data_IF_195404594989
#
_entry.id   IF_195404594989
#
_cell.length_a   1.000
_cell.length_b   1.000
_cell.length_c   1.000
_cell.angle_alpha   90.00
_cell.angle_beta   90.00
_cell.angle_gamma   90.00
#
_symmetry.space_group_name_H-M   'P 1'
#
loop_
_entity.id
_entity.type
_entity.pdbx_description
1 polymer ?
#
# COMPACT_ATOMS: atom_id res chain seq x y z
N UNK A 1 -3.51 -0.84 14.79
CA UNK A 1 -2.21 -1.07 15.81
C UNK A 1 -1.88 -2.30 15.54
N UNK A 2 -2.13 -3.18 14.85
CA UNK A 2 -1.36 -4.18 14.36
C UNK A 2 -0.13 -3.35 13.02
N UNK A 3 -0.32 -2.93 12.08
CA UNK A 3 0.25 -1.91 11.73
C UNK A 3 1.62 -1.34 12.29
N UNK A 4 1.05 -0.80 13.54
CA UNK A 4 2.38 0.12 14.22
C UNK A 4 2.91 -0.83 15.02
N UNK A 5 2.08 -2.03 15.25
CA UNK A 5 3.30 -3.28 15.49
C UNK A 5 4.78 -3.61 15.25
N UNK A 6 3.89 -4.12 13.56
CA UNK A 6 4.67 -4.21 12.47
C UNK A 6 5.89 -3.43 12.29
N UNK A 7 5.59 -2.00 12.18
CA UNK A 7 6.81 -0.96 12.10
C UNK A 7 7.69 -0.86 13.22
N UNK A 8 7.15 -0.59 14.24
CA UNK A 8 8.21 -1.11 15.17
C UNK A 8 8.98 -1.79 15.99
N UNK A 9 8.60 -3.08 15.00
CA UNK A 9 9.16 -4.38 15.30
C UNK A 9 10.04 -4.51 14.27
N UNK A 10 9.67 -3.87 12.81
CA UNK A 10 10.94 -4.20 11.87
C UNK A 10 11.96 -2.63 11.85
N UNK A 11 11.69 -1.85 12.68
CA UNK A 11 12.38 -0.90 13.09
C UNK A 11 13.34 -1.17 13.89
N UNK A 12 12.92 -1.42 15.03
CA UNK A 12 13.80 -2.40 16.08
C UNK A 12 14.91 -3.53 15.44
N UNK A 13 14.17 -4.23 14.66
CA UNK A 13 15.06 -5.24 14.03
C UNK A 13 16.12 -5.11 13.08
N UNK A 14 15.84 -3.55 12.24
CA UNK A 14 17.05 -3.10 11.69
C UNK A 14 17.88 -2.61 12.51
N UNK A 15 17.60 -1.34 13.74
CA UNK A 15 18.71 -1.40 14.84
C UNK A 15 19.37 -2.35 15.11
N UNK A 16 18.82 -3.42 15.51
CA UNK A 16 19.39 -5.18 16.03
C UNK A 16 20.47 -4.99 15.04
N UNK A 17 20.20 -4.88 13.92
CA UNK A 17 21.19 -5.62 12.87
C UNK A 17 20.58 -6.87 12.19
N UNK A 18 19.01 -7.57 12.80
CA UNK A 18 18.60 -8.31 12.35
C UNK A 18 18.85 -9.09 10.90
N UNK A 19 19.09 -10.50 10.71
CA UNK A 19 19.06 -11.09 9.16
C UNK A 19 18.53 -10.61 8.42
N UNK A 20 18.95 -11.20 7.09
CA UNK A 20 17.99 -11.09 5.80
C UNK A 20 17.64 -12.49 5.72
N UNK A 21 16.22 -12.85 5.53
CA UNK A 21 14.83 -11.62 4.91
C UNK A 21 14.30 -11.26 5.69
N UNK A 22 14.80 -10.91 6.85
CA UNK A 22 13.51 -10.65 7.91
C UNK A 22 13.55 -9.05 7.97
N UNK A 23 14.77 -8.38 7.89
CA UNK A 23 14.59 -7.03 7.54
C UNK A 23 15.60 -6.36 6.56
N UNK A 24 15.70 -5.49 5.90
CA UNK A 24 16.33 -5.16 4.86
C UNK A 24 16.95 -3.24 5.01
N UNK A 25 17.63 -2.62 5.33
CA UNK A 25 17.84 -1.37 4.87
C UNK A 25 17.81 -0.90 3.70
N UNK A 26 17.50 -1.69 2.64
CA UNK A 26 17.63 -0.72 1.27
C UNK A 26 16.06 -0.25 0.45
N UNK A 27 16.72 0.93 -0.08
CA UNK A 27 14.97 1.56 -0.04
C UNK A 27 13.92 0.34 -0.37
N UNK A 28 12.89 1.30 -0.40
CA UNK A 28 11.37 0.87 -0.01
C UNK A 28 11.45 -0.63 0.42
N UNK A 29 12.67 -0.95 1.03
CA UNK A 29 12.14 -1.94 2.31
C UNK A 29 12.97 -3.17 1.52
N UNK A 30 13.28 -3.65 0.23
CA UNK A 30 13.76 -4.49 -0.21
C UNK A 30 13.31 -5.97 -0.08
N UNK A 31 12.03 -5.81 -0.08
CA UNK A 31 11.24 -7.20 -0.15
C UNK A 31 11.15 -8.11 1.10
N UNK A 32 12.06 -7.35 2.34
CA UNK A 32 11.95 -7.62 3.78
C UNK A 32 10.34 -8.49 4.29
N UNK A 33 10.79 -9.05 5.19
CA UNK A 33 9.21 -10.37 5.69
C UNK A 33 8.26 -9.58 6.43
N UNK A 34 9.15 -8.95 7.50
CA UNK A 34 8.51 -8.01 8.75
C UNK A 34 8.38 -6.58 7.96
N UNK A 35 7.17 -6.62 6.74
CA UNK A 35 6.91 -5.43 6.09
C UNK A 35 5.48 -5.52 6.40
N UNK A 36 4.79 -3.90 6.29
CA UNK A 36 3.45 -3.60 6.12
C UNK A 36 3.23 -3.89 4.83
N UNK A 37 3.90 -3.72 3.67
CA UNK A 37 3.67 -4.21 2.56
C UNK A 37 2.82 -5.59 2.21
N UNK A 38 3.07 -6.40 3.30
CA UNK A 38 2.20 -7.76 3.31
C UNK A 38 0.59 -7.46 4.15
N UNK A 39 0.86 -6.66 4.38
CA UNK A 39 -0.49 -6.26 5.46
C UNK A 39 -2.02 -6.24 4.73
N UNK A 40 -1.87 -5.77 3.08
CA UNK A 40 -2.97 -5.75 1.94
C UNK A 40 -3.92 -7.24 1.92
N UNK A 41 -2.77 -7.91 1.56
CA UNK A 41 -2.90 -9.29 1.08
C UNK A 41 -4.00 -9.88 2.50
N UNK A 42 -3.44 -9.81 3.68
CA UNK A 42 -4.53 -10.21 4.63
C UNK A 42 -5.75 -9.25 4.80
N UNK A 43 -5.57 -8.10 4.98
CA UNK A 43 -6.52 -7.10 5.37
C UNK A 43 -7.55 -7.13 4.66
N UNK A 44 -6.95 -7.22 3.20
CA UNK A 44 -7.89 -7.07 2.00
C UNK A 44 -9.11 -7.87 2.01
N UNK A 45 -8.66 -9.67 2.10
CA UNK A 45 -9.80 -10.46 2.51
C UNK A 45 -10.49 -10.04 3.68
N UNK A 46 -10.02 -9.99 4.39
CA UNK A 46 -10.67 -9.58 6.45
C UNK A 46 -11.89 -9.08 5.62
N UNK A 47 -11.08 -7.74 5.66
CA UNK A 47 -12.18 -6.37 5.32
C UNK A 47 -13.70 -6.85 4.53
N UNK A 48 -13.35 -7.43 3.52
CA UNK A 48 -14.25 -7.88 2.22
C UNK A 48 -15.30 -9.12 2.71
N UNK A 49 -14.77 -10.25 3.67
CA UNK A 49 -15.73 -11.10 4.33
C UNK A 49 -16.51 -10.45 5.32
N UNK A 50 -16.16 -9.29 5.91
CA UNK A 50 -16.43 -9.05 7.09
C UNK A 50 -17.73 -7.97 6.18
N UNK A 51 -17.47 -7.00 5.31
CA UNK A 51 -18.66 -6.45 4.62
C UNK A 51 -19.73 -7.29 3.57
N UNK A 52 -19.13 -8.62 2.98
CA UNK A 52 -20.00 -9.27 2.75
C UNK A 52 -20.75 -10.57 3.75
N UNK A 53 -20.30 -10.19 4.98
CA UNK A 53 -20.72 -10.92 6.05
C UNK A 53 -22.11 -10.10 6.37
N UNK A 54 -22.14 -8.63 6.06
CA UNK A 54 -22.91 -7.68 6.49
C UNK A 54 -24.20 -7.54 5.13
N UNK A 55 -24.00 -8.33 4.16
CA UNK A 55 -24.51 -8.14 2.99
C UNK A 55 -24.20 -6.75 2.26
N UNK A 56 -22.95 -6.27 2.41
CA UNK A 56 -22.15 -4.90 1.65
C UNK A 56 -21.44 -6.05 0.76
N UNK A 57 -22.11 -6.99 -0.19
CA UNK A 57 -20.63 -7.55 -1.32
C UNK A 57 -20.97 -6.37 -2.82
N UNK A 58 -20.27 -6.87 -3.90
CA UNK A 58 -19.78 -6.49 -5.20
C UNK A 58 -21.23 -6.66 -5.69
N UNK A 59 -21.60 -5.37 -6.42
CA UNK A 59 -23.14 -6.38 -7.65
C UNK A 59 -22.87 -7.48 -8.87
N UNK A 60 -21.09 -7.42 -8.59
CA UNK A 60 -20.90 -8.36 -10.18
C UNK A 60 -19.16 -8.90 -9.28
N UNK A 61 -19.28 -9.92 -9.23
CA UNK A 61 -17.81 -10.34 -8.52
C UNK A 61 -16.45 -10.07 -9.71
N UNK A 62 -17.19 -10.55 -11.61
CA UNK A 62 -16.34 -10.19 -12.27
C UNK A 62 -15.91 -9.20 -12.40
N UNK A 63 -16.12 -8.16 -12.56
CA UNK A 63 -16.68 -6.26 -12.70
C UNK A 63 -15.69 -6.22 -11.46
N UNK A 64 -16.41 -6.27 -10.29
CA UNK A 64 -15.05 -6.24 -9.19
C UNK A 64 -13.76 -6.48 -9.15
N UNK A 65 -13.47 -8.02 -9.90
CA UNK A 65 -12.07 -8.93 -9.92
C UNK A 65 -11.34 -8.29 -10.66
N UNK A 66 -11.76 -7.79 -12.18
CA UNK A 66 -11.71 -7.12 -13.49
C UNK A 66 -11.34 -5.48 -12.90
N UNK A 67 -11.83 -4.29 -12.67
CA UNK A 67 -11.29 -3.11 -12.07
C UNK A 67 -10.65 -3.18 -10.73
N UNK A 68 -10.48 -4.58 -10.10
CA UNK A 68 -8.83 -4.26 -9.34
C UNK A 68 -7.85 -4.85 -9.78
N UNK A 69 -7.77 -5.35 -11.02
CA UNK A 69 -6.44 -6.01 -12.19
C UNK A 69 -6.36 -4.47 -12.90
N UNK A 70 -7.33 -4.12 -13.17
CA UNK A 70 -7.10 -2.50 -14.07
C UNK A 70 -6.60 -1.56 -12.78
N UNK A 71 -6.92 -1.45 -12.27
CA UNK A 71 -6.07 -0.62 -10.79
C UNK A 71 -4.70 -1.04 -11.08
N UNK A 72 -4.32 -2.40 -11.04
CA UNK A 72 -2.74 -2.91 -10.97
C UNK A 72 -2.34 -2.57 -12.08
N UNK A 73 -2.54 -2.48 -13.50
CA UNK A 73 -2.08 -1.95 -14.69
C UNK A 73 -1.83 -0.27 -14.75
N UNK A 74 -2.67 0.13 -13.51
CA UNK A 74 -2.24 1.56 -13.73
C UNK A 74 -1.73 2.17 -12.28
N UNK A 75 -1.40 1.51 -11.41
CA UNK A 75 -0.43 1.34 -10.44
C UNK A 75 0.53 1.36 -11.18
N UNK A 76 1.18 0.09 -11.75
CA UNK A 76 1.86 -0.16 -12.52
C UNK A 76 2.22 0.79 -13.27
N UNK A 77 1.84 1.39 -14.20
CA UNK A 77 1.85 2.64 -15.32
C UNK A 77 2.51 3.61 -14.31
N UNK A 78 1.96 4.06 -13.93
CA UNK A 78 1.99 5.08 -12.50
C UNK A 78 3.74 4.93 -11.83
N UNK A 79 4.16 3.52 -11.50
CA UNK A 79 5.48 3.71 -10.93
C UNK A 79 6.47 3.81 -11.71
N UNK A 80 6.28 2.94 -13.39
CA UNK A 80 7.08 3.52 -14.79
C UNK A 80 7.26 5.41 -14.98
N UNK A 81 6.24 6.34 -14.61
CA UNK A 81 6.18 7.00 -14.55
C UNK A 81 6.86 7.84 -13.51
N UNK A 82 6.84 6.97 -12.45
CA UNK A 82 7.28 8.03 -11.21
C UNK A 82 8.98 7.76 -11.14
N UNK A 83 9.19 6.46 -11.48
CA UNK A 83 10.37 5.75 -11.70
C UNK A 83 11.53 6.39 -12.81
N UNK A 84 10.78 6.44 -13.94
CA UNK A 84 11.55 7.74 -14.81
C UNK A 84 11.53 9.35 -14.51
N UNK A 85 10.45 9.84 -13.99
CA UNK A 85 10.56 11.31 -13.80
C UNK A 85 11.82 11.64 -12.11
N UNK A 86 11.77 10.61 -11.67
CA UNK A 86 12.95 10.44 -10.53
C UNK A 86 14.36 10.18 -11.27
N UNK A 87 14.39 9.11 -11.79
CA UNK A 87 15.72 9.07 -12.72
C UNK A 87 16.33 9.77 -13.53
N UNK A 88 15.66 10.63 -14.03
CA UNK A 88 15.79 11.89 -14.95
C UNK A 88 16.30 13.15 -14.46
N UNK A 89 15.81 13.10 -13.12
CA UNK A 89 15.91 14.66 -12.09
C UNK A 89 14.77 15.02 -12.23
N UNK A 90 13.57 15.22 -12.81
CA UNK A 90 12.53 15.54 -13.40
C UNK A 90 11.45 15.54 -12.46
N UNK A 91 11.37 15.86 -11.13
CA UNK A 91 10.20 16.37 -10.07
C UNK A 91 9.36 16.21 -10.36
N UNK A 92 8.53 16.81 -11.55
CA UNK A 92 7.24 17.00 -11.89
C UNK A 92 6.15 15.85 -12.60
N UNK A 93 7.19 15.10 -13.32
CA UNK A 93 7.34 13.83 -13.53
C UNK A 93 7.12 12.54 -12.95
N UNK A 94 7.98 12.92 -11.62
CA UNK A 94 7.95 11.98 -10.50
C UNK A 94 6.44 11.99 -10.02
N UNK A 95 6.05 13.49 -9.16
CA UNK A 95 4.91 13.78 -8.51
C UNK A 95 3.48 13.14 -9.35
N UNK A 96 3.55 13.40 -10.67
CA UNK A 96 2.33 12.86 -11.66
C UNK A 96 2.59 11.57 -11.72
N UNK A 97 3.49 10.66 -11.76
CA UNK A 97 3.87 9.48 -11.76
C UNK A 97 2.73 8.97 -9.95
N UNK A 98 3.30 9.65 -8.99
CA UNK A 98 3.19 9.35 -7.43
C UNK A 98 1.19 9.61 -7.54
N UNK A 99 0.96 10.31 -8.30
CA UNK A 99 -0.53 10.66 -8.77
C UNK A 99 -1.24 9.43 -9.02
N UNK A 100 -0.94 9.04 -10.23
CA UNK A 100 -1.11 8.23 -11.17
C UNK A 100 -1.44 6.89 -10.00
N UNK A 101 -0.66 6.71 -9.37
CA UNK A 101 -0.38 5.27 -8.31
C UNK A 101 -1.46 5.46 -7.34
N UNK A 102 -1.65 6.92 -6.47
CA UNK A 102 -2.56 7.27 -5.60
C UNK A 102 -4.30 7.04 -6.61
N UNK A 103 -4.43 7.14 -8.09
CA UNK A 103 -5.49 7.49 -8.44
C UNK A 103 -6.09 6.27 -9.20
N UNK A 104 -5.20 5.12 -9.28
CA UNK A 104 -4.68 3.79 -9.12
C UNK A 104 -6.00 3.23 -7.85
N UNK A 105 -6.03 3.28 -6.64
CA UNK A 105 -6.70 2.84 -5.87
C UNK A 105 -7.97 3.50 -5.73
N UNK A 106 -8.75 4.47 -6.85
CA UNK A 106 -9.67 4.97 -6.85
C UNK A 106 -10.24 3.43 -7.91
N UNK A 107 -9.77 3.12 -8.55
CA UNK A 107 -10.68 2.13 -9.89
C UNK A 107 -11.18 0.76 -9.30
N UNK A 108 -10.69 0.15 -8.40
CA UNK A 108 -11.80 -0.99 -7.64
C UNK A 108 -13.03 -0.25 -7.10
N UNK A 109 -12.55 0.46 -6.12
CA UNK A 109 -14.01 1.55 -5.59
C UNK A 109 -15.22 1.63 -6.41
N UNK A 110 -14.79 1.75 -7.75
CA UNK A 110 -16.01 2.09 -9.01
C UNK A 110 -17.17 0.61 -8.68
N UNK A 111 -16.55 -0.27 -8.37
CA UNK A 111 -16.97 -1.83 -8.59
C UNK A 111 -17.59 -2.11 -7.12
N UNK A 112 -16.69 -1.97 -6.08
CA UNK A 112 -16.81 -2.43 -4.55
C UNK A 112 -16.62 -0.73 -3.88
N UNK A 113 -17.56 0.12 -3.33
CA UNK A 113 -17.30 1.08 -2.91
C UNK A 113 -16.59 1.28 -1.34
N UNK A 114 -17.75 0.30 -0.99
CA UNK A 114 -17.07 0.04 0.67
C UNK A 114 -15.75 -0.71 1.06
N UNK A 115 -15.46 -1.60 0.18
CA UNK A 115 -14.10 -2.48 0.61
C UNK A 115 -13.24 -1.12 -0.05
N UNK A 116 -13.10 -0.39 -1.10
CA UNK A 116 -12.24 0.28 -1.67
C UNK A 116 -12.69 1.79 -0.59
N UNK A 117 -13.18 1.84 -0.05
CA UNK A 117 -13.31 2.94 1.09
C UNK A 117 -12.90 2.64 2.58
N UNK A 118 -12.93 1.43 2.91
CA UNK A 118 -12.21 1.22 3.58
C UNK A 118 -10.68 0.66 3.69
N UNK A 119 -10.54 0.32 2.37
CA UNK A 119 -8.61 0.16 2.48
C UNK A 119 -8.43 1.21 2.10
N UNK A 120 -8.68 2.84 1.71
CA UNK A 120 -8.70 4.12 1.56
C UNK A 120 -8.23 4.65 2.69
N UNK A 121 -8.84 4.50 3.74
CA UNK A 121 -8.87 4.51 5.47
C UNK A 121 -8.15 3.94 6.12
N UNK A 122 -7.57 2.57 6.00
CA UNK A 122 -6.76 1.55 6.31
C UNK A 122 -5.41 1.90 5.56
N UNK A 123 -5.28 2.87 4.49
CA UNK A 123 -3.93 3.03 3.80
C UNK A 123 -3.80 4.13 4.22
N UNK A 124 -4.50 5.35 4.18
CA UNK A 124 -3.91 6.51 5.20
C UNK A 124 -3.61 6.16 6.83
N UNK A 125 -4.55 5.61 7.51
CA UNK A 125 -4.08 5.30 9.08
C UNK A 125 -3.14 4.59 8.93
N UNK A 126 -2.83 3.60 8.57
CA UNK A 126 -1.62 2.99 8.61
C UNK A 126 -0.34 3.15 8.21
N UNK A 127 -0.61 4.84 7.22
CA UNK A 127 1.30 5.73 7.00
C UNK A 127 1.38 6.80 7.64
N UNK A 128 0.61 7.30 8.55
CA UNK A 128 0.37 8.11 9.62
C UNK A 128 1.80 7.80 10.80
N UNK A 129 1.55 6.80 11.09
CA UNK A 129 2.97 6.11 12.47
C UNK A 129 4.14 5.71 11.56
N UNK A 130 4.21 5.85 10.10
CA UNK A 130 5.12 5.09 9.38
C UNK A 130 5.72 6.40 9.25
N UNK A 131 4.93 7.85 8.62
CA UNK A 131 5.52 8.85 8.21
C UNK A 131 6.09 9.51 9.96
N UNK A 132 5.81 9.26 11.36
CA UNK A 132 6.06 9.86 12.67
C UNK A 132 7.81 9.07 12.35
N UNK A 133 7.52 8.06 12.16
CA UNK A 133 8.88 7.07 12.53
C UNK A 133 10.27 7.70 10.95
N UNK A 134 9.64 7.52 10.56
CA UNK A 134 10.71 7.93 9.03
C UNK A 134 11.16 9.24 9.53
N UNK A 135 10.18 10.35 9.83
CA UNK A 135 10.78 11.84 10.51
C UNK A 135 11.86 11.64 11.44
N UNK A 136 11.29 10.85 12.66
CA UNK A 136 12.49 10.69 13.50
C UNK A 136 13.70 10.24 13.20
N UNK A 137 14.00 8.50 11.77
CA UNK A 137 14.65 8.22 11.90
C UNK A 137 15.68 9.32 10.71
N UNK A 138 15.03 9.92 9.79
CA UNK A 138 15.57 10.53 9.11
C UNK A 138 16.86 12.10 9.92
N UNK A 139 16.14 12.34 10.80
CA UNK A 139 16.06 13.61 11.65
C UNK A 139 17.55 12.79 12.46
N UNK A 140 17.18 11.75 13.43
CA UNK A 140 18.28 11.15 13.84
C UNK A 140 19.22 9.94 13.45
N UNK A 141 19.60 10.00 12.06
CA UNK A 141 20.66 9.56 11.01
C UNK A 141 20.87 8.33 11.23
N UNK A 142 19.93 7.32 11.70
CA UNK A 142 19.66 5.86 11.93
C UNK A 142 20.12 5.28 10.27
N UNK A 143 20.76 3.91 10.31
CA UNK A 143 21.13 2.94 9.38
C UNK A 143 20.08 2.28 9.37
N UNK A 144 18.74 2.77 8.66
CA UNK A 144 17.29 1.75 8.52
C UNK A 144 16.82 2.42 7.11
N UNK A 145 15.94 1.75 6.64
CA UNK A 145 15.26 1.66 5.15
C UNK A 145 14.02 3.46 5.45
N UNK A 146 13.86 3.16 6.46
CA UNK A 146 12.96 4.60 7.32
C UNK A 146 13.87 5.96 7.26
N UNK A 147 15.16 5.84 6.98
CA UNK A 147 16.27 7.11 6.89
C UNK A 147 16.65 6.89 5.55
N UNK A 148 16.40 6.00 4.68
CA UNK A 148 16.90 5.80 3.41
C UNK A 148 16.55 7.15 2.53
N UNK A 149 17.82 7.81 2.00
CA UNK A 149 17.86 9.16 1.19
C UNK A 149 18.85 8.55 -0.23
N UNK A 150 17.79 9.11 -1.39
CA UNK A 150 18.83 8.91 -2.37
C UNK A 150 19.72 9.79 -2.66
N UNK A 151 21.30 9.19 -3.09
CA UNK A 151 22.43 9.87 -3.16
C UNK A 151 21.94 10.76 -3.55
N UNK A 152 21.32 11.37 -5.12
CA UNK A 152 21.02 12.06 -5.67
C UNK A 152 20.27 13.91 -4.62
N UNK A 153 20.00 13.21 -3.43
CA UNK A 153 19.13 14.12 -2.24
C UNK A 153 19.92 14.22 -1.02
N UNK A 154 20.77 13.94 -1.61
CA UNK A 154 22.18 13.83 0.11
C UNK A 154 22.24 15.10 0.52
N UNK A 155 22.38 15.63 -0.13
CA UNK A 155 22.57 17.57 -0.26
C UNK A 155 21.72 18.22 -0.18
N UNK A 156 20.56 18.28 -0.28
CA UNK A 156 19.04 18.52 -0.01
C UNK A 156 18.94 18.98 1.20
N UNK A 157 17.78 20.16 1.00
CA UNK A 157 17.55 20.41 2.26
C UNK A 157 16.67 19.19 3.07
N UNK A 158 16.64 19.19 4.11
CA UNK A 158 15.96 18.00 5.22
C UNK A 158 14.62 18.14 4.55
N UNK A 159 13.35 18.60 4.38
CA UNK A 159 12.42 19.07 4.13
C UNK A 159 12.24 18.85 2.33
N UNK A 160 12.98 19.18 1.46
CA UNK A 160 12.96 18.17 0.21
C UNK A 160 13.28 16.75 0.64
N UNK A 161 14.35 15.95 1.08
CA UNK A 161 14.76 14.45 1.15
C UNK A 161 13.56 13.90 2.20
N UNK A 162 12.65 14.61 3.36
CA UNK A 162 11.61 14.18 3.63
C UNK A 162 10.06 14.09 2.59
N UNK A 163 10.42 15.22 2.14
CA UNK A 163 9.14 15.04 0.93
C UNK A 163 8.97 14.32 -0.19
N UNK A 164 10.32 13.71 -0.73
CA UNK A 164 10.32 13.03 -1.29
C UNK A 164 10.85 11.50 -1.59
N UNK A 165 11.16 11.31 -0.38
CA UNK A 165 11.58 9.94 0.18
C UNK A 165 10.55 9.34 1.24
N UNK A 166 10.12 10.37 1.64
CA UNK A 166 8.99 10.05 3.08
C UNK A 166 7.41 10.28 2.54
N UNK A 167 7.37 11.30 2.70
CA UNK A 167 5.80 11.92 2.68
C UNK A 167 4.84 11.82 1.10
N UNK A 168 5.51 11.85 0.16
CA UNK A 168 4.91 11.68 -1.41
C UNK A 168 4.85 9.94 -1.90
N UNK A 169 5.57 9.22 -1.16
CA UNK A 169 6.19 7.97 -1.62
C UNK A 169 4.60 7.37 -0.76
N UNK A 170 5.08 7.85 1.19
CA UNK A 170 4.09 6.70 1.85
C UNK A 170 2.41 7.31 1.71
N UNK A 171 2.49 8.81 1.35
CA UNK A 171 0.83 9.58 1.04
C UNK A 171 -0.12 9.12 0.11
N UNK A 172 1.46 8.68 -1.36
CA UNK A 172 0.36 8.63 -2.69
C UNK A 172 0.56 6.90 -3.62
N UNK A 173 1.94 6.67 -4.01
CA UNK A 173 2.37 5.39 -3.69
C UNK A 173 1.46 4.16 -2.94
N UNK A 174 1.72 4.37 -1.63
CA UNK A 174 1.90 2.90 -0.43
C UNK A 174 0.38 3.07 -0.28
N UNK A 175 -0.48 4.42 -0.72
CA UNK A 175 -2.13 4.53 -0.29
C UNK A 175 -2.47 3.84 -1.29
N UNK A 176 -1.99 4.16 -2.40
CA UNK A 176 -2.70 3.46 -3.64
C UNK A 176 -2.36 1.96 -3.97
N UNK A 177 -1.41 1.43 -3.50
CA UNK A 177 -1.09 0.13 -3.17
C UNK A 177 -1.57 -0.80 -2.43
N UNK A 178 -2.00 -0.08 -1.20
CA UNK A 178 -2.59 -0.64 -0.30
C UNK A 178 -4.11 -1.19 -0.74
N UNK A 179 -5.04 -0.18 -1.64
CA UNK A 179 -6.39 -0.15 -2.04
C UNK A 179 -5.90 -1.55 -2.92
N UNK A 180 -5.05 -1.18 -3.83
CA UNK A 180 -5.15 -2.07 -5.01
C UNK A 180 -4.86 -3.59 -4.87
N UNK A 181 -3.98 -3.88 -4.28
CA UNK A 181 -3.70 -5.38 -3.70
C UNK A 181 -4.79 -5.71 -2.95
N UNK A 182 -5.07 -4.71 -1.77
CA UNK A 182 -6.28 -5.33 -1.06
C UNK A 182 -7.70 -5.82 -1.56
N UNK A 183 -7.74 -5.15 -2.81
CA UNK A 183 -9.03 -4.86 -3.44
C UNK A 183 -8.58 -5.73 -4.22
N UNK A 184 -7.53 -6.76 -4.67
CA UNK A 184 -7.49 -7.69 -5.45
C UNK A 184 -7.75 -8.72 -4.44
N UNK A 185 -6.87 -9.15 -3.73
CA UNK A 185 -7.02 -10.31 -2.69
C UNK A 185 -8.64 -10.33 -2.26
N UNK A 186 -9.32 -9.19 -1.78
CA UNK A 186 -10.55 -9.06 -1.45
C UNK A 186 -11.75 -9.62 -2.15
N UNK A 187 -11.65 -8.97 -3.47
CA UNK A 187 -12.27 -9.32 -4.09
C UNK A 187 -12.55 -10.76 -4.77
N UNK A 188 -11.29 -11.64 -4.85
CA UNK A 188 -11.07 -12.43 -5.43
C UNK A 188 -11.69 -13.82 -4.38
N UNK A 189 -10.86 -13.61 -3.16
CA UNK A 189 -11.38 -14.51 -1.98
C UNK A 189 -13.20 -14.38 -1.71
N UNK A 190 -13.47 -12.99 -1.15
CA UNK A 190 -15.25 -13.10 -1.84
C UNK A 190 -15.95 -13.74 -2.42
N UNK A 191 -14.95 -13.83 -4.02
CA UNK A 191 -15.84 -14.81 -5.13
C UNK A 191 -16.02 -16.05 -4.89
N UNK A 192 -14.80 -16.28 -4.44
CA UNK A 192 -14.19 -18.19 -4.15
C UNK A 192 -15.79 -18.18 -3.12
N UNK A 193 -15.34 -17.36 -2.30
CA UNK A 193 -16.44 -18.13 -0.69
C UNK A 193 -17.85 -17.68 -1.06
N UNK A 194 -18.22 -17.10 -2.21
CA UNK A 194 -19.61 -17.21 -2.36
C UNK A 194 -20.26 -17.88 -3.46
N UNK A 195 -19.26 -18.80 -3.98
CA UNK A 195 -19.77 -19.75 -4.93
C UNK A 195 -20.20 -20.83 -4.20
N UNK A 196 -19.38 -21.33 -2.85
CA UNK A 196 -19.80 -22.43 -2.29
C UNK A 196 -20.75 -22.20 -1.56
N UNK A 197 -21.48 -21.14 -1.28
CA UNK A 197 -23.00 -21.37 -0.48
C UNK A 197 -24.23 -21.69 -1.49
N UNK A 198 -24.96 -22.75 -0.55
CA UNK A 198 -26.02 -22.88 -2.12
C UNK A 198 -26.87 -21.64 -2.29
N UNK A 199 -27.79 -20.90 -3.18
CA UNK A 199 -29.00 -20.46 -3.40
C UNK A 199 -29.76 -21.32 -2.00
N UNK A 200 -30.11 -20.75 -1.28
CA UNK A 200 -31.30 -21.10 -0.25
C UNK A 200 -32.86 -20.99 -1.22
N UNK A 201 -33.07 -22.26 -1.40
CA UNK A 201 -34.14 -22.70 -2.50
C UNK A 201 -35.38 -22.26 -1.85
N UNK A 202 -36.15 -20.62 -2.51
CA UNK A 202 -37.03 -20.10 -1.50
C UNK A 202 -37.91 -21.14 -1.59
N UNK A 203 -38.35 -21.95 -0.59
CA UNK A 203 -39.49 -22.54 -0.44
C UNK A 203 -40.96 -22.38 -1.20
N UNK A 204 -41.53 -22.83 -2.28
CA UNK A 204 -42.30 -21.98 -2.65
C UNK A 204 -43.83 -22.53 -1.76
#
# INVERSE_FOLDING_TARGET
>A
MITLVVTILRLYGELQGWPKPWVSTAAGGGGAVLGISWLPIIFGPYFALKLTGSGDAPAGNGKAIGLSFAGLAVLVLGGFVAFKGASSGTTALAILGFLVMFLAGFIPRVAWRSLGTTLLVYGFAARIPVLIVMFIAMRAGWATHYSFVDPRLAQAPFWKQFVEEALLPQMLLWVGFTVVVGSIFGTVVTAVARRGRPVAQTAV
#
